data_IF_150302875599
#
_entry.id   IF_150302875599
#
_cell.length_a   1.000
_cell.length_b   1.000
_cell.length_c   1.000
_cell.angle_alpha   90.00
_cell.angle_beta   90.00
_cell.angle_gamma   90.00
#
_symmetry.space_group_name_H-M   'P 1'
#
loop_
_entity.id
_entity.type
_entity.pdbx_description
1 polymer ?
#
# COMPACT_ATOMS: atom_id res chain seq x y z
N UNK A 1 -18.86 -24.38 -0.34
CA UNK A 1 -18.57 -23.12 -1.31
C UNK A 1 -17.36 -22.71 -0.78
N UNK A 2 -16.26 -22.13 -1.44
CA UNK A 2 -15.55 -21.32 -0.50
C UNK A 2 -15.82 -20.01 -0.44
N UNK A 3 -15.69 -19.58 0.60
CA UNK A 3 -16.02 -18.10 1.05
C UNK A 3 -15.01 -16.89 -0.13
N UNK A 4 -16.14 -16.38 -0.43
CA UNK A 4 -15.61 -14.84 -1.58
C UNK A 4 -14.66 -14.52 -0.39
N UNK A 5 -13.87 -13.66 -1.37
CA UNK A 5 -12.83 -12.84 -1.12
C UNK A 5 -13.92 -11.26 -0.82
N UNK A 6 -14.14 -11.05 0.25
CA UNK A 6 -15.06 -9.59 0.35
C UNK A 6 -13.97 -8.18 -0.23
N UNK A 7 -14.25 -7.10 -0.66
CA UNK A 7 -13.38 -5.92 -0.98
C UNK A 7 -14.21 -4.63 -0.19
N UNK A 8 -14.07 -4.10 0.52
CA UNK A 8 -14.86 -3.13 1.03
C UNK A 8 -14.19 -1.71 0.12
N UNK A 9 -14.84 -0.96 -0.33
CA UNK A 9 -14.39 0.07 -1.27
C UNK A 9 -14.59 1.66 -0.61
N UNK A 10 -14.34 2.24 0.12
CA UNK A 10 -14.63 3.18 0.10
C UNK A 10 -15.05 4.29 -1.19
N UNK A 11 -16.05 4.24 -2.00
CA UNK A 11 -16.95 4.79 -3.24
C UNK A 11 -16.48 6.29 -3.43
N UNK A 12 -16.38 7.24 -1.77
CA UNK A 12 -16.71 8.92 -2.14
C UNK A 12 -15.57 9.13 -1.61
N UNK A 13 -13.90 8.87 -1.19
CA UNK A 13 -13.25 9.12 -0.89
C UNK A 13 -12.07 9.23 -2.41
N UNK A 14 -11.03 10.45 -2.00
CA UNK A 14 -10.51 11.12 -3.00
C UNK A 14 -10.73 12.10 -4.11
N UNK A 15 -9.59 12.49 -4.93
CA UNK A 15 -10.43 13.60 -5.72
C UNK A 15 -11.06 12.58 -6.87
N UNK A 16 -11.98 13.09 -7.68
CA UNK A 16 -12.91 12.69 -8.61
C UNK A 16 -13.84 12.01 -8.58
N UNK A 17 -13.96 11.41 -7.25
CA UNK A 17 -15.13 9.94 -6.67
C UNK A 17 -16.31 10.45 -6.87
N UNK A 18 -17.18 9.84 -7.40
CA UNK A 18 -17.26 8.28 -7.18
C UNK A 18 -16.65 7.86 -9.12
N UNK A 19 -16.50 8.36 -9.30
CA UNK A 19 -16.20 8.20 -11.21
C UNK A 19 -15.13 7.85 -11.39
N UNK A 20 -14.05 8.15 -11.12
CA UNK A 20 -12.56 7.14 -11.39
C UNK A 20 -12.57 5.83 -10.32
N UNK A 21 -13.08 5.93 -9.13
CA UNK A 21 -13.33 4.62 -8.16
C UNK A 21 -14.08 3.71 -9.31
N UNK A 22 -15.22 4.04 -9.96
CA UNK A 22 -16.18 2.76 -10.53
C UNK A 22 -15.71 2.43 -11.59
N UNK A 23 -14.70 3.39 -12.68
CA UNK A 23 -14.27 2.86 -13.52
C UNK A 23 -13.10 2.02 -13.41
N UNK A 24 -12.16 2.76 -12.07
CA UNK A 24 -11.32 1.10 -11.63
C UNK A 24 -12.18 0.01 -11.31
N UNK A 25 -12.97 0.02 -10.74
CA UNK A 25 -13.89 -1.18 -10.48
C UNK A 25 -14.20 -1.69 -11.80
N UNK A 26 -14.56 -0.95 -12.77
CA UNK A 26 -14.42 -1.84 -14.16
C UNK A 26 -13.44 -2.53 -14.64
N UNK A 27 -12.04 -1.96 -14.69
CA UNK A 27 -10.99 -2.32 -15.39
C UNK A 27 -10.85 -3.62 -14.42
N UNK A 28 -11.30 -3.85 -13.34
CA UNK A 28 -10.61 -4.80 -12.19
C UNK A 28 -11.88 -5.95 -12.80
N UNK A 29 -12.73 -5.84 -13.26
CA UNK A 29 -14.22 -6.50 -13.25
C UNK A 29 -13.30 -7.57 -14.72
N UNK A 30 -13.20 -6.37 -15.70
CA UNK A 30 -12.85 -6.71 -16.84
C UNK A 30 -11.48 -7.50 -16.84
N UNK A 31 -10.55 -7.57 -16.06
CA UNK A 31 -9.22 -8.60 -15.99
C UNK A 31 -9.80 -9.28 -15.06
N UNK A 32 -10.65 -9.57 -14.55
CA UNK A 32 -11.09 -11.01 -13.55
C UNK A 32 -12.80 -11.80 -14.51
N UNK A 33 -12.42 -11.39 -15.45
CA UNK A 33 -13.83 -12.03 -16.01
C UNK A 33 -14.52 -13.38 -15.84
N UNK A 34 -13.13 -14.16 -15.57
CA UNK A 34 -13.49 -15.67 -15.68
C UNK A 34 -13.40 -16.20 -13.79
N UNK A 35 -13.32 -15.16 -13.20
CA UNK A 35 -12.80 -15.46 -11.87
C UNK A 35 -14.53 -15.09 -10.98
N UNK A 36 -14.58 -15.88 -10.15
CA UNK A 36 -16.14 -15.13 -9.39
C UNK A 36 -16.03 -15.86 -8.01
N UNK A 37 -14.59 -15.59 -7.67
CA UNK A 37 -14.05 -15.76 -5.59
C UNK A 37 -14.20 -14.44 -4.90
N UNK A 38 -14.27 -13.56 -5.83
CA UNK A 38 -14.66 -12.21 -4.90
C UNK A 38 -15.61 -11.12 -4.87
N UNK A 39 -16.17 -10.88 -4.21
CA UNK A 39 -17.12 -9.36 -4.12
C UNK A 39 -16.83 -8.12 -3.70
N UNK A 40 -17.56 -7.20 -4.40
CA UNK A 40 -16.74 -5.92 -3.94
C UNK A 40 -17.86 -5.30 -3.59
N UNK A 41 -17.82 -4.43 -2.12
CA UNK A 41 -18.90 -3.94 -1.51
C UNK A 41 -18.11 -2.45 -1.79
N UNK A 42 -19.21 -1.41 -2.41
CA UNK A 42 -19.16 -0.21 -2.65
C UNK A 42 -19.68 0.49 -1.31
N UNK A 43 -18.97 1.07 -0.51
CA UNK A 43 -19.72 2.20 0.28
C UNK A 43 -19.85 3.98 -0.09
N UNK A 44 -21.12 4.07 -0.20
CA UNK A 44 -21.14 5.42 -1.13
C UNK A 44 -22.68 5.84 -1.17
N UNK A 45 -22.84 7.24 -1.91
CA UNK A 45 -24.33 7.55 -2.11
C UNK A 45 -24.55 6.51 -3.28
N UNK A 46 -25.31 5.96 -3.17
CA UNK A 46 -26.14 4.74 -3.72
C UNK A 46 -26.72 5.11 -5.48
N UNK A 47 -26.98 5.89 -5.18
CA UNK A 47 -27.69 6.50 -6.43
C UNK A 47 -26.90 7.28 -7.60
N UNK A 48 -25.59 7.61 -7.08
CA UNK A 48 -24.24 8.60 -7.85
C UNK A 48 -23.77 6.84 -8.37
N UNK A 49 -23.19 5.80 -7.07
CA UNK A 49 -22.67 4.78 -7.39
C UNK A 49 -24.12 3.94 -9.26
N UNK A 50 -24.96 3.88 -8.91
CA UNK A 50 -25.82 3.13 -9.98
C UNK A 50 -25.76 3.83 -10.80
N UNK A 51 -26.34 5.12 -10.96
CA UNK A 51 -25.78 6.15 -12.39
C UNK A 51 -24.43 6.07 -13.13
N UNK A 52 -23.61 5.92 -12.18
CA UNK A 52 -22.03 5.20 -12.93
C UNK A 52 -22.10 4.01 -13.64
N UNK A 53 -22.42 2.98 -12.80
CA UNK A 53 -22.48 1.64 -13.41
C UNK A 53 -23.25 1.57 -13.97
N UNK A 54 -24.10 1.94 -14.42
CA UNK A 54 -25.29 2.37 -15.59
C UNK A 54 -24.46 2.70 -17.27
N UNK A 55 -24.17 4.09 -16.68
CA UNK A 55 -23.28 4.21 -18.05
C UNK A 55 -21.97 3.90 -18.59
N UNK A 56 -21.01 3.16 -17.08
CA UNK A 56 -20.05 1.73 -17.61
C UNK A 56 -20.52 0.33 -18.42
N UNK A 57 -22.01 0.57 -18.16
CA UNK A 57 -22.46 -0.86 -18.66
C UNK A 57 -21.90 -2.09 -17.23
N UNK A 58 -21.92 -1.56 -16.36
CA UNK A 58 -21.22 -2.81 -15.19
C UNK A 58 -21.99 -3.76 -14.91
N UNK A 59 -21.67 -5.22 -15.20
CA UNK A 59 -22.52 -6.20 -14.59
C UNK A 59 -22.26 -5.97 -12.82
N UNK A 60 -23.10 -6.19 -12.13
CA UNK A 60 -23.87 -6.00 -11.22
C UNK A 60 -23.31 -7.41 -10.13
N UNK A 61 -23.19 -8.44 -10.65
CA UNK A 61 -23.53 -9.63 -10.22
C UNK A 61 -22.15 -9.87 -9.02
N UNK A 62 -21.20 -9.50 -8.91
CA UNK A 62 -19.72 -9.27 -8.15
C UNK A 62 -19.81 -7.91 -7.48
N UNK A 63 -20.76 -7.11 -7.41
CA UNK A 63 -20.83 -5.59 -6.58
C UNK A 63 -21.87 -5.71 -5.56
N UNK A 64 -22.16 -5.21 -4.39
CA UNK A 64 -22.53 -5.25 -3.42
C UNK A 64 -22.69 -3.31 -3.32
N UNK A 65 -23.63 -2.98 -3.20
CA UNK A 65 -23.82 -1.34 -3.01
C UNK A 65 -23.98 -1.33 -1.37
N UNK A 66 -23.62 -0.33 -0.05
CA UNK A 66 -23.96 0.21 1.02
C UNK A 66 -24.08 1.17 1.04
N UNK A 67 -25.81 1.91 1.34
CA UNK A 67 -25.66 3.55 1.18
C UNK A 67 -24.73 3.97 2.31
N UNK A 68 -24.08 5.20 2.00
CA UNK A 68 -23.79 6.08 3.18
C UNK A 68 -24.21 7.63 2.44
N UNK A 69 -24.65 8.32 3.50
CA UNK A 69 -25.11 9.57 3.35
C UNK A 69 -23.67 10.61 3.16
N UNK A 70 -22.60 10.01 4.20
CA UNK A 70 -21.70 11.23 4.37
C UNK A 70 -20.33 10.65 3.83
N UNK A 71 -19.59 11.57 3.95
CA UNK A 71 -18.22 11.54 3.55
C UNK A 71 -16.90 12.40 4.24
N UNK A 72 -15.87 11.63 4.67
CA UNK A 72 -14.87 12.48 5.02
C UNK A 72 -14.44 13.21 3.89
N UNK A 73 -14.28 14.95 4.51
CA UNK A 73 -13.87 16.17 3.55
C UNK A 73 -12.26 16.19 3.41
N UNK A 74 -12.18 16.68 2.54
CA UNK A 74 -10.35 16.43 2.40
C UNK A 74 -9.63 17.22 3.16
N UNK A 75 -10.25 18.59 3.81
CA UNK A 75 -9.84 19.35 4.51
C UNK A 75 -10.12 18.77 5.93
N UNK A 76 -10.46 17.89 6.39
CA UNK A 76 -10.79 16.90 7.64
C UNK A 76 -9.50 17.02 8.32
N UNK A 77 -9.06 17.23 9.48
CA UNK A 77 -7.92 16.73 10.44
C UNK A 77 -8.33 15.64 10.95
N UNK A 78 -7.30 14.45 11.20
CA UNK A 78 -7.06 13.56 11.83
C UNK A 78 -7.94 13.64 12.97
N UNK A 79 -7.68 14.75 14.29
CA UNK A 79 -8.41 15.00 15.45
C UNK A 79 -9.76 15.62 14.76
N UNK A 80 -10.57 16.21 13.88
CA UNK A 80 -11.63 16.50 13.61
C UNK A 80 -12.47 15.25 12.88
N UNK A 81 -11.81 14.44 12.40
CA UNK A 81 -12.46 13.49 11.79
C UNK A 81 -12.84 12.44 12.38
N UNK A 82 -12.02 12.05 13.94
CA UNK A 82 -12.98 11.44 15.06
C UNK A 82 -13.64 11.73 15.74
N UNK A 83 -14.62 12.97 15.46
CA UNK A 83 -15.48 13.17 16.52
C UNK A 83 -16.65 13.37 14.89
N UNK A 84 -16.53 13.28 13.68
CA UNK A 84 -17.41 13.68 12.55
C UNK A 84 -17.64 12.28 11.82
N UNK A 85 -16.41 11.32 11.69
CA UNK A 85 -16.51 10.53 10.64
C UNK A 85 -17.25 9.59 10.71
N UNK A 86 -18.05 9.61 11.78
CA UNK A 86 -19.16 8.15 12.10
C UNK A 86 -19.98 7.99 11.16
N UNK A 87 -20.44 7.17 10.30
CA UNK A 87 -21.46 6.70 9.65
C UNK A 87 -20.83 6.97 8.27
N UNK A 88 -19.71 7.83 7.97
CA UNK A 88 -19.24 7.90 6.38
C UNK A 88 -18.82 7.34 5.98
N UNK A 89 -18.54 6.98 4.20
CA UNK A 89 -18.20 6.07 3.69
C UNK A 89 -17.49 5.10 3.92
N UNK A 90 -16.00 5.89 4.47
CA UNK A 90 -14.57 5.43 5.18
C UNK A 90 -15.13 4.59 6.28
N UNK A 91 -15.84 5.68 7.32
CA UNK A 91 -16.22 4.59 8.19
C UNK A 91 -16.65 3.12 8.48
N UNK A 92 -17.18 3.28 7.37
CA UNK A 92 -18.35 2.13 7.50
C UNK A 92 -17.69 1.19 6.44
N UNK A 93 -16.88 1.62 5.30
CA UNK A 93 -15.87 0.44 4.73
C UNK A 93 -15.23 -0.09 5.68
N UNK A 94 -14.34 0.56 6.50
CA UNK A 94 -13.48 0.15 7.78
C UNK A 94 -13.98 -1.21 8.79
N UNK A 95 -15.83 0.00 8.85
CA UNK A 95 -16.43 -1.12 9.85
C UNK A 95 -16.73 -2.76 9.44
N UNK A 96 -17.17 -2.76 7.73
CA UNK A 96 -17.43 -4.15 7.73
C UNK A 96 -16.85 -4.95 8.04
N UNK A 97 -15.13 -4.90 8.17
CA UNK A 97 -14.11 -5.65 8.54
C UNK A 97 -14.65 -6.72 9.77
N UNK A 98 -15.20 -5.72 11.11
CA UNK A 98 -15.72 -5.96 12.25
C UNK A 98 -16.69 -6.70 12.54
N UNK A 99 -17.69 -6.16 11.27
CA UNK A 99 -18.94 -7.02 11.16
C UNK A 99 -18.87 -8.25 10.76
N UNK A 100 -17.55 -8.74 10.05
CA UNK A 100 -17.12 -10.22 9.02
C UNK A 100 -17.83 -10.29 7.72
N UNK A 101 -18.41 -8.81 7.03
CA UNK A 101 -18.69 -8.61 5.75
C UNK A 101 -18.18 -8.21 5.46
N UNK A 102 -16.37 -7.86 5.40
CA UNK A 102 -15.22 -7.60 4.64
C UNK A 102 -14.32 -8.28 4.81
N UNK A 103 -12.93 -9.02 4.09
CA UNK A 103 -11.64 -9.17 4.49
C UNK A 103 -10.42 -7.91 4.37
N UNK A 104 -10.99 -7.10 3.33
CA UNK A 104 -10.28 -6.04 3.46
C UNK A 104 -10.85 -4.36 3.04
N UNK A 105 -9.85 -3.39 3.57
CA UNK A 105 -10.48 -1.94 3.25
C UNK A 105 -9.95 -1.58 2.22
N UNK A 106 -10.43 -0.49 1.03
CA UNK A 106 -9.60 0.53 0.60
C UNK A 106 -10.06 1.97 0.38
N UNK A 107 -9.56 3.20 0.40
CA UNK A 107 -9.96 4.01 0.47
C UNK A 107 -8.62 5.01 -0.11
N UNK A 108 -9.43 5.88 -0.54
CA UNK A 108 -8.34 6.70 -1.72
C UNK A 108 -8.55 8.33 -0.76
N UNK A 109 -9.34 8.47 0.17
CA UNK A 109 -9.41 9.53 1.32
C UNK A 109 -7.88 10.22 1.48
N UNK A 110 -8.15 10.78 2.37
CA UNK A 110 -7.03 11.65 3.63
C UNK A 110 -6.39 10.58 4.38
N UNK A 111 -4.98 10.13 4.44
CA UNK A 111 -4.24 9.06 4.73
C UNK A 111 -4.03 8.96 6.30
N UNK A 112 -4.21 10.44 6.98
CA UNK A 112 -4.00 10.21 8.16
C UNK A 112 -5.52 9.94 9.23
N UNK A 113 -6.77 11.00 8.29
CA UNK A 113 -8.14 10.20 8.67
C UNK A 113 -8.18 8.95 8.32
N UNK A 114 -7.80 8.59 7.44
CA UNK A 114 -8.28 6.63 7.10
C UNK A 114 -7.18 5.71 8.40
N UNK A 115 -6.17 6.40 8.77
CA UNK A 115 -5.34 5.42 9.85
C UNK A 115 -5.98 5.82 11.09
N UNK A 116 -6.20 6.38 11.63
CA UNK A 116 -6.94 7.21 12.52
C UNK A 116 -8.24 6.93 13.05
N UNK A 117 -9.39 6.69 11.86
CA UNK A 117 -10.78 5.58 12.00
C UNK A 117 -9.90 4.29 11.53
N UNK A 118 -8.99 3.93 10.98
CA UNK A 118 -8.99 2.26 10.97
C UNK A 118 -8.25 1.88 12.62
N UNK A 119 -7.21 2.48 12.80
CA UNK A 119 -6.95 1.95 14.23
C UNK A 119 -8.06 2.23 15.16
N UNK A 120 -8.83 3.23 15.28
CA UNK A 120 -9.93 2.68 16.22
C UNK A 120 -11.01 2.01 16.13
N UNK A 121 -11.39 1.63 14.87
CA UNK A 121 -12.54 0.46 14.56
C UNK A 121 -11.41 -0.91 14.99
N UNK A 122 -10.77 -1.17 14.01
CA UNK A 122 -9.70 -2.44 13.97
C UNK A 122 -8.93 -2.72 15.39
N UNK A 123 -8.54 -1.50 15.89
CA UNK A 123 -7.53 -1.67 17.20
C UNK A 123 -6.28 -2.16 16.26
N UNK A 124 -5.43 -1.98 17.62
CA UNK A 124 -3.72 -2.82 17.11
C UNK A 124 -3.81 -4.50 17.40
N UNK A 125 -2.93 -4.68 16.69
CA UNK A 125 -2.73 -6.19 17.10
C UNK A 125 -2.38 -6.37 18.52
N UNK A 126 -2.22 -7.45 19.36
CA UNK A 126 -2.13 -7.38 20.46
C UNK A 126 0.03 -7.43 20.90
N UNK A 127 0.61 -7.67 20.14
CA UNK A 127 2.04 -7.57 19.76
C UNK A 127 2.69 -6.43 18.95
N UNK A 128 1.87 -5.66 18.51
CA UNK A 128 2.20 -4.34 17.91
C UNK A 128 2.23 -3.29 18.01
N UNK A 129 2.92 -2.52 18.67
CA UNK A 129 2.50 -1.20 19.68
C UNK A 129 2.20 -0.15 18.42
N UNK A 130 2.59 -0.48 17.18
CA UNK A 130 2.25 0.94 16.36
C UNK A 130 2.24 0.74 14.77
N UNK A 131 0.81 1.02 14.05
CA UNK A 131 1.13 0.39 12.85
C UNK A 131 2.09 1.21 11.90
N UNK A 132 2.36 0.50 10.62
CA UNK A 132 3.37 0.85 9.78
C UNK A 132 2.44 1.02 8.20
N UNK A 133 3.17 2.20 7.56
CA UNK A 133 2.44 2.09 6.24
C UNK A 133 3.43 1.76 5.46
N UNK A 134 3.05 0.78 4.63
CA UNK A 134 4.31 -0.22 3.62
C UNK A 134 3.25 0.02 2.54
N UNK A 135 4.42 0.28 1.51
CA UNK A 135 4.30 0.78 -0.11
C UNK A 135 5.62 -0.09 -1.03
N UNK A 136 5.25 0.01 -1.94
CA UNK A 136 5.81 -0.98 -2.81
C UNK A 136 6.41 0.05 -3.80
N UNK A 137 8.30 -0.56 -3.52
CA UNK A 137 9.00 0.53 -4.21
C UNK A 137 9.52 -0.38 -5.39
N UNK A 138 9.60 -0.02 -6.58
CA UNK A 138 9.89 -0.37 -7.74
C UNK A 138 11.66 -0.51 -8.21
N UNK A 139 12.33 -1.51 -8.11
CA UNK A 139 13.64 -2.00 -8.15
C UNK A 139 13.79 -2.37 -9.38
N UNK A 140 15.63 -2.71 -9.78
CA UNK A 140 15.69 -3.34 -10.89
C UNK A 140 15.11 -4.54 -11.10
N UNK A 141 14.96 -5.49 -9.79
CA UNK A 141 14.74 -6.98 -10.06
C UNK A 141 13.13 -7.49 -9.83
N UNK A 142 12.47 -6.25 -9.51
CA UNK A 142 10.69 -6.25 -9.48
C UNK A 142 10.37 -5.08 -8.54
N UNK A 143 9.75 -5.51 -7.39
CA UNK A 143 9.22 -4.50 -6.39
C UNK A 143 10.01 -5.07 -4.80
N UNK A 144 10.35 -3.80 -3.70
CA UNK A 144 10.69 -4.37 -2.45
C UNK A 144 9.46 -3.51 -1.84
N UNK A 145 9.13 -3.98 -0.84
CA UNK A 145 8.41 -3.40 0.57
C UNK A 145 9.17 -2.37 0.91
N UNK A 146 8.77 -1.04 1.56
CA UNK A 146 9.24 -0.34 2.20
C UNK A 146 8.51 0.04 3.20
N UNK A 147 8.68 -0.15 4.10
CA UNK A 147 7.83 0.40 5.77
C UNK A 147 8.65 1.40 6.98
N UNK A 148 8.38 2.23 7.18
CA UNK A 148 7.23 2.71 7.83
C UNK A 148 7.63 4.13 6.44
N UNK A 149 6.18 4.50 5.79
CA UNK A 149 6.31 5.67 5.08
C UNK A 149 5.56 6.95 5.08
N UNK A 150 5.35 6.88 6.70
CA UNK A 150 4.69 8.28 7.00
C UNK A 150 4.08 7.83 8.33
N UNK A 151 3.66 7.16 8.66
CA UNK A 151 2.26 6.75 9.69
C UNK A 151 2.84 7.04 11.44
N UNK A 152 3.93 6.99 11.13
CA UNK A 152 4.90 7.57 12.82
C UNK A 152 6.30 8.44 12.29
N UNK A 153 5.90 9.49 13.03
CA UNK A 153 7.15 10.40 12.74
C UNK A 153 8.27 9.90 13.59
N UNK A 154 8.24 9.47 14.94
CA UNK A 154 9.33 8.47 15.59
C UNK A 154 9.01 7.37 16.17
N UNK A 155 9.84 6.21 16.10
CA UNK A 155 10.14 5.10 16.38
C UNK A 155 10.98 4.80 16.90
N UNK A 156 10.56 3.54 18.11
CA UNK A 156 12.06 3.18 18.81
C UNK A 156 12.45 1.75 18.50
N UNK A 157 13.26 1.06 18.73
CA UNK A 157 13.78 0.00 18.40
C UNK A 157 12.89 -1.00 18.37
N UNK A 158 12.27 -1.28 18.78
CA UNK A 158 10.87 -2.42 18.78
C UNK A 158 10.21 -2.38 17.91
N UNK A 159 9.47 -1.00 17.70
CA UNK A 159 8.66 -0.75 16.26
C UNK A 159 9.22 -0.88 14.97
N UNK A 160 10.99 -0.60 14.49
CA UNK A 160 11.15 -1.08 13.61
C UNK A 160 11.70 -2.44 13.40
N UNK A 161 11.56 -3.47 14.31
CA UNK A 161 11.84 -4.76 14.39
C UNK A 161 10.53 -5.13 14.39
N UNK A 162 9.56 -4.88 14.96
CA UNK A 162 8.14 -5.26 14.25
C UNK A 162 7.83 -5.17 13.04
N UNK A 163 8.15 -3.49 12.61
CA UNK A 163 8.44 -4.02 10.82
C UNK A 163 9.05 -4.33 10.10
N UNK A 164 9.95 -4.68 10.36
CA UNK A 164 11.04 -5.52 10.02
C UNK A 164 9.90 -7.59 10.03
N UNK A 165 9.42 -7.91 10.74
CA UNK A 165 8.35 -8.79 10.62
C UNK A 165 6.79 -8.62 9.77
N UNK A 166 6.20 -8.05 10.10
CA UNK A 166 5.30 -7.25 9.35
C UNK A 166 5.67 -6.96 7.84
N UNK A 167 6.71 -6.29 7.86
CA UNK A 167 7.16 -6.31 5.90
C UNK A 167 7.34 -7.58 5.33
N UNK A 168 7.85 -8.51 6.49
CA UNK A 168 8.35 -9.78 5.69
C UNK A 168 6.91 -10.65 5.57
N UNK A 169 5.79 -10.33 6.18
CA UNK A 169 5.09 -11.17 6.33
C UNK A 169 3.98 -10.99 5.00
N UNK A 170 4.17 -9.85 4.70
CA UNK A 170 3.35 -8.57 3.74
C UNK A 170 4.24 -9.41 2.05
N UNK A 171 5.78 -9.23 2.62
CA UNK A 171 6.29 -9.99 0.89
C UNK A 171 6.27 -11.41 0.41
N UNK A 172 6.02 -12.20 1.60
CA UNK A 172 5.98 -13.72 1.59
C UNK A 172 4.22 -14.03 1.06
N UNK A 173 3.44 -12.88 1.54
CA UNK A 173 1.96 -13.25 0.70
C UNK A 173 1.60 -12.65 -0.63
N UNK A 174 1.96 -11.22 -0.70
CA UNK A 174 2.42 -11.11 -2.20
C UNK A 174 3.10 -12.00 -3.69
N UNK A 175 4.85 -12.29 -2.76
CA UNK A 175 5.58 -12.46 -3.64
C UNK A 175 6.33 -13.96 -3.75
N UNK A 176 7.00 -14.39 -2.54
CA UNK A 176 6.95 -15.87 -2.43
C UNK A 176 6.96 -16.48 -1.02
N UNK A 177 6.86 -17.58 -0.78
CA UNK A 177 7.18 -18.22 0.56
C UNK A 177 8.35 -17.98 0.72
N UNK A 178 9.76 -18.21 -0.04
CA UNK A 178 10.89 -17.92 0.23
C UNK A 178 11.36 -16.82 1.61
N UNK A 179 12.28 -17.04 2.27
CA UNK A 179 12.82 -16.27 3.08
C UNK A 179 13.03 -15.02 2.91
N UNK A 180 12.53 -13.56 3.16
CA UNK A 180 12.66 -12.35 2.48
C UNK A 180 14.02 -11.67 2.78
N UNK A 181 14.53 -10.74 2.53
CA UNK A 181 16.12 -10.15 2.46
C UNK A 181 15.29 -8.50 3.21
N UNK A 182 15.95 -8.45 4.62
CA UNK A 182 15.52 -7.37 5.19
C UNK A 182 16.91 -6.99 5.33
N UNK A 183 16.44 -5.42 5.01
CA UNK A 183 17.44 -4.19 5.50
C UNK A 183 17.25 -3.39 6.43
N UNK A 184 18.28 -2.92 6.90
CA UNK A 184 17.62 -1.08 7.61
C UNK A 184 17.89 0.13 6.50
N UNK A 185 17.03 1.18 6.66
CA UNK A 185 17.45 2.13 5.53
C UNK A 185 18.51 3.52 6.61
N UNK A 186 19.84 3.17 6.21
CA UNK A 186 20.95 4.02 6.64
C UNK A 186 21.36 5.38 5.96
N UNK A 187 22.15 6.14 6.25
CA UNK A 187 23.64 6.76 5.71
C UNK A 187 24.57 6.11 5.65
N UNK A 188 24.79 4.89 5.77
CA UNK A 188 25.93 4.40 5.32
C UNK A 188 25.56 2.77 5.34
N UNK A 189 26.60 1.90 4.93
CA UNK A 189 26.30 0.43 5.29
C UNK A 189 27.31 -0.08 6.79
N UNK A 190 28.14 0.74 6.94
CA UNK A 190 28.95 0.10 8.10
C UNK A 190 28.24 -0.17 9.49
N UNK A 191 28.65 -0.84 9.93
CA UNK A 191 27.54 -0.98 11.45
C UNK A 191 27.65 0.10 12.86
N UNK A 192 28.82 0.82 12.48
CA UNK A 192 28.40 2.01 13.29
C UNK A 192 28.46 3.11 13.01
N UNK A 193 28.11 3.10 11.51
CA UNK A 193 26.78 4.22 11.13
C UNK A 193 25.35 4.32 11.60
N UNK A 194 25.05 5.65 12.02
CA UNK A 194 23.95 5.88 12.32
C UNK A 194 23.65 6.30 13.56
N UNK A 195 21.88 6.23 13.84
CA UNK A 195 21.69 7.08 14.94
C UNK A 195 21.88 5.64 16.10
N UNK A 196 21.73 5.87 17.56
CA UNK A 196 21.68 4.67 18.61
C UNK A 196 20.66 4.40 18.03
N UNK A 197 19.23 4.62 18.22
CA UNK A 197 18.00 3.40 17.63
C UNK A 197 18.64 2.43 16.23
N UNK A 198 19.56 2.86 15.72
CA UNK A 198 19.85 2.25 14.44
C UNK A 198 20.06 1.02 14.96
N UNK A 199 21.28 1.53 15.53
CA UNK A 199 22.59 0.49 16.01
C UNK A 199 21.62 -0.45 17.30
N UNK A 200 20.96 -0.15 17.93
CA UNK A 200 20.05 -0.92 18.84
C UNK A 200 19.32 -2.04 17.86
N UNK A 201 18.43 -1.01 16.90
CA UNK A 201 17.39 -2.15 16.16
C UNK A 201 18.63 -3.44 15.47
N UNK A 202 20.05 -2.74 14.77
CA UNK A 202 20.81 -3.87 13.91
C UNK A 202 21.18 -5.03 15.25
N UNK A 203 21.37 -4.61 16.24
CA UNK A 203 21.55 -5.88 16.99
C UNK A 203 20.58 -6.88 17.25
N UNK A 204 19.25 -6.57 17.34
CA UNK A 204 18.55 -7.09 17.34
C UNK A 204 17.90 -8.01 16.15
N UNK A 205 17.89 -7.69 15.48
CA UNK A 205 17.30 -7.96 14.04
C UNK A 205 18.84 -8.85 13.77
N UNK A 206 19.75 -8.72 13.95
CA UNK A 206 21.35 -9.83 13.74
C UNK A 206 20.61 -10.94 14.37
N UNK A 207 20.28 -10.95 15.82
CA UNK A 207 19.96 -11.82 16.82
C UNK A 207 18.78 -12.88 16.35
N UNK A 208 17.50 -12.38 15.72
CA UNK A 208 16.48 -12.51 15.32
C UNK A 208 16.51 -13.47 13.72
N UNK A 209 17.69 -13.22 13.27
CA UNK A 209 17.35 -13.41 11.98
C UNK A 209 17.79 -14.97 11.90
N UNK A 210 19.04 -15.42 12.92
CA UNK A 210 19.27 -17.00 13.14
C UNK A 210 18.59 -17.90 12.89
N UNK A 211 17.11 -17.42 13.53
CA UNK A 211 16.09 -18.59 13.86
C UNK A 211 14.92 -18.04 13.02
N UNK A 212 14.47 -16.70 11.86
CA UNK A 212 13.20 -16.17 11.91
C UNK A 212 12.78 -16.47 10.36
N UNK A 213 11.70 -15.56 10.23
CA UNK A 213 11.06 -15.77 8.52
C UNK A 213 11.56 -14.95 8.04
N UNK A 214 12.75 -13.98 8.00
CA UNK A 214 13.44 -13.50 7.15
C UNK A 214 15.01 -13.51 6.94
N UNK A 215 15.92 -12.84 6.23
CA UNK A 215 17.27 -12.87 6.41
C UNK A 215 17.91 -11.37 6.50
N UNK A 216 18.32 -11.14 7.60
CA UNK A 216 18.86 -9.75 7.78
C UNK A 216 20.03 -9.56 6.96
N UNK A 217 20.25 -8.36 6.46
CA UNK A 217 21.52 -8.44 5.61
C UNK A 217 22.19 -7.07 5.88
N UNK A 218 21.68 -6.11 6.85
CA UNK A 218 22.01 -5.19 7.66
C UNK A 218 21.42 -4.27 7.07
N UNK A 219 22.37 -2.94 6.95
CA UNK A 219 22.43 -1.67 6.49
C UNK A 219 22.36 -1.51 4.60
N UNK A 220 20.95 -0.44 4.56
CA UNK A 220 20.76 -0.35 2.92
C UNK A 220 20.61 1.48 2.88
N UNK A 221 21.63 1.88 1.88
CA UNK A 221 22.30 3.41 1.70
C UNK A 221 20.38 3.60 0.94
N UNK A 222 20.17 4.97 1.10
CA UNK A 222 18.92 5.73 -0.10
C UNK A 222 19.70 5.36 -1.34
N UNK A 223 20.90 5.51 -2.09
CA UNK A 223 20.72 5.31 -3.29
C UNK A 223 21.17 4.14 -4.00
N UNK A 224 20.34 2.99 -3.26
CA UNK A 224 20.30 1.32 -3.55
C UNK A 224 19.41 1.07 -3.12
N UNK A 225 18.15 1.80 -2.89
CA UNK A 225 16.95 1.18 -2.58
C UNK A 225 16.36 0.94 -3.61
N UNK A 226 16.77 1.17 -5.20
CA UNK A 226 16.44 0.44 -6.50
C UNK A 226 17.07 -0.58 -7.00
N UNK A 227 18.12 -1.16 -5.98
CA UNK A 227 18.90 -2.51 -6.80
C UNK A 227 18.16 -3.46 -6.94
N UNK A 228 16.98 -3.42 -5.82
CA UNK A 228 16.82 -4.48 -5.96
C UNK A 228 17.01 -6.01 -5.12
N UNK A 229 18.42 -5.79 -4.25
CA UNK A 229 19.06 -6.71 -3.68
C UNK A 229 18.73 -6.95 -2.10
N UNK A 230 17.27 -6.18 -1.95
CA UNK A 230 16.73 -6.56 -0.85
C UNK A 230 15.08 -6.39 -0.59
N UNK A 231 14.80 -7.47 -0.34
CA UNK A 231 13.02 -7.53 -0.36
C UNK A 231 11.88 -6.48 0.35
N UNK A 232 12.79 -6.50 1.46
CA UNK A 232 12.24 -5.18 2.80
C UNK A 232 13.21 -4.67 3.28
N UNK A 233 12.55 -3.20 2.87
CA UNK A 233 13.56 -1.88 3.88
C UNK A 233 12.44 -1.48 4.77
N UNK A 234 13.24 -1.57 6.17
CA UNK A 234 12.62 -0.99 7.01
C UNK A 234 13.16 0.35 7.52
N UNK A 235 12.36 1.29 8.22
CA UNK A 235 13.11 2.63 8.21
C UNK A 235 11.64 3.31 8.86
N UNK A 236 11.81 4.29 10.11
CA UNK A 236 11.37 5.42 10.73
C UNK A 236 10.08 5.69 9.39
N UNK A 237 8.81 7.08 9.76
CA UNK A 237 7.93 7.24 8.91
C UNK A 237 8.66 8.52 8.42
N UNK A 238 9.29 9.40 9.23
CA UNK A 238 9.65 10.99 8.89
C UNK A 238 10.89 10.14 7.55
N UNK A 239 11.76 9.64 8.40
CA UNK A 239 13.09 8.73 6.40
C UNK A 239 11.90 8.53 5.42
N UNK A 240 11.08 7.44 5.82
CA UNK A 240 10.32 6.59 4.94
C UNK A 240 9.86 7.66 3.93
N UNK A 241 9.19 8.40 4.72
CA UNK A 241 8.36 9.69 3.74
C UNK A 241 9.05 10.22 2.91
N UNK A 242 10.33 11.09 3.72
CA UNK A 242 11.26 11.92 2.89
C UNK A 242 11.95 11.46 1.76
N UNK A 243 12.25 9.91 1.82
CA UNK A 243 12.85 8.70 0.53
C UNK A 243 11.83 9.10 -0.40
N UNK A 244 10.60 8.73 -0.22
CA UNK A 244 9.32 8.78 -1.46
C UNK A 244 9.02 10.09 -2.07
N UNK A 245 9.17 11.18 -1.17
CA UNK A 245 8.68 12.28 -1.71
C UNK A 245 9.92 12.48 -2.84
N UNK A 246 11.43 12.28 -1.92
CA UNK A 246 12.04 12.69 -2.98
C UNK A 246 12.35 12.02 -4.53
N UNK A 247 12.34 10.38 -4.28
CA UNK A 247 12.03 9.58 -4.97
C UNK A 247 11.20 10.29 -6.45
N UNK A 248 9.93 10.31 -5.85
CA UNK A 248 8.31 10.75 -6.42
C UNK A 248 8.76 11.90 -7.42
N UNK A 249 9.92 13.43 -6.61
CA UNK A 249 10.18 14.35 -7.26
C UNK A 249 10.90 14.18 -8.19
N UNK A 250 12.02 13.43 -8.12
CA UNK A 250 13.09 12.99 -9.11
C UNK A 250 12.29 12.37 -10.21
N UNK A 251 11.63 11.74 -10.35
CA UNK A 251 11.16 10.78 -11.02
C UNK A 251 10.36 11.60 -12.04
N UNK A 252 9.66 12.50 -11.60
CA UNK A 252 8.56 13.62 -11.83
C UNK A 252 9.47 14.48 -12.48
N UNK A 253 10.67 15.04 -12.60
CA UNK A 253 11.39 15.71 -13.02
C UNK A 253 12.23 15.43 -14.15
N UNK A 254 12.91 14.11 -14.04
CA UNK A 254 13.24 13.70 -15.25
C UNK A 254 12.65 13.08 -16.11
N UNK A 255 11.06 12.78 -15.87
CA UNK A 255 10.34 12.51 -16.81
C UNK A 255 10.04 14.03 -17.56
N UNK A 256 9.60 14.98 -17.15
CA UNK A 256 9.34 16.25 -17.30
C UNK A 256 10.30 16.68 -18.58
N UNK A 257 11.41 16.65 -18.10
CA UNK A 257 12.71 17.17 -19.00
C UNK A 257 12.84 16.31 -19.99
N UNK A 258 12.51 15.09 -20.16
CA UNK A 258 12.51 14.34 -20.92
C UNK A 258 11.17 14.61 -22.03
N UNK A 259 10.22 14.59 -21.89
CA UNK A 259 9.26 15.04 -22.52
C UNK A 259 9.41 16.63 -23.79
N UNK A 260 9.79 17.13 -22.11
CA UNK A 260 10.22 18.40 -23.21
C UNK A 260 11.15 18.64 -24.28
N UNK A 261 12.20 18.03 -23.62
CA UNK A 261 13.71 17.38 -25.31
C UNK A 261 12.84 16.46 -26.11
N UNK A 262 11.83 15.91 -26.02
CA UNK A 262 11.67 15.05 -26.98
C UNK A 262 10.82 15.83 -27.92
N UNK A 263 10.25 17.14 -27.63
CA UNK A 263 9.16 17.80 -28.51
C UNK A 263 9.56 18.94 -28.70
N UNK A 264 10.80 19.16 -28.22
CA UNK A 264 11.72 20.25 -28.93
C UNK A 264 11.86 20.44 -30.65
N UNK A 265 12.62 19.87 -31.13
CA UNK A 265 12.35 19.40 -32.66
C UNK A 265 12.13 18.51 -33.53
N UNK A 266 11.60 18.82 -34.77
CA UNK A 266 11.39 18.08 -35.86
C UNK A 266 11.93 16.70 -35.89
N UNK A 267 13.29 16.32 -35.99
CA UNK A 267 13.85 15.56 -35.81
C UNK A 267 13.45 14.83 -35.19
N UNK A 268 13.53 15.54 -33.26
CA UNK A 268 13.29 14.45 -32.09
C UNK A 268 11.91 13.70 -32.23
N UNK A 269 10.55 14.76 -33.33
CA UNK A 269 9.46 13.99 -33.39
C UNK A 269 9.57 12.94 -34.50
N UNK A 270 10.05 12.62 -34.94
CA UNK A 270 10.49 12.09 -36.15
C UNK A 270 11.22 10.52 -35.13
N UNK A 271 12.48 10.72 -34.34
CA UNK A 271 12.70 9.80 -33.98
C UNK A 271 12.08 8.84 -33.25
N UNK A 272 10.59 9.38 -32.34
CA UNK A 272 9.88 8.99 -31.35
C UNK A 272 9.32 8.09 -32.22
N UNK A 273 9.19 8.17 -33.06
CA UNK A 273 8.17 7.25 -34.30
C UNK A 273 9.08 5.82 -34.43
N UNK A 274 10.52 5.78 -34.94
CA UNK A 274 11.67 4.63 -34.64
C UNK A 274 11.52 4.61 -33.51
N UNK A 275 11.73 4.82 -32.16
CA UNK A 275 11.66 4.14 -30.81
C UNK A 275 10.56 4.11 -30.00
N UNK A 276 9.28 4.34 -30.65
CA UNK A 276 7.57 3.91 -29.82
C UNK A 276 7.68 2.73 -29.03
N UNK A 277 8.21 1.39 -30.13
CA UNK A 277 7.94 0.48 -28.81
C UNK A 277 9.40 0.90 -27.36
N UNK A 278 9.77 0.97 -27.87
CA UNK A 278 11.21 1.18 -26.58
C UNK A 278 10.36 2.00 -25.51
N UNK A 279 10.23 3.21 -26.20
CA UNK A 279 9.51 4.28 -24.95
C UNK A 279 8.23 3.79 -24.68
N UNK A 280 7.34 3.18 -25.29
CA UNK A 280 6.29 2.72 -24.28
C UNK A 280 6.39 1.44 -23.71
N UNK A 281 7.55 0.57 -23.82
CA UNK A 281 8.00 -0.26 -22.79
C UNK A 281 8.44 0.59 -21.82
N UNK A 282 9.42 1.21 -21.55
CA UNK A 282 10.20 2.61 -20.99
C UNK A 282 9.10 2.74 -20.07
N UNK A 283 7.69 3.87 -20.22
CA UNK A 283 6.94 4.41 -20.06
C UNK A 283 5.83 3.25 -18.79
N UNK A 284 5.60 1.98 -19.17
CA UNK A 284 5.18 0.87 -18.88
C UNK A 284 5.75 0.44 -17.77
N UNK A 285 7.46 0.22 -17.46
CA UNK A 285 8.00 -0.32 -16.45
C UNK A 285 8.17 0.93 -15.56
N UNK A 286 8.15 2.24 -15.74
CA UNK A 286 7.98 3.32 -14.75
C UNK A 286 6.39 3.92 -14.77
N UNK A 287 5.53 3.24 -14.69
CA UNK A 287 3.96 3.81 -14.75
C UNK A 287 3.91 3.72 -12.87
N UNK A 288 3.94 4.65 -12.29
CA UNK A 288 3.54 4.63 -10.91
C UNK A 288 2.47 4.39 -10.35
N UNK A 289 1.54 4.20 -11.55
CA UNK A 289 0.15 4.27 -11.29
C UNK A 289 0.21 2.41 -10.91
N UNK A 290 0.79 0.96 -11.49
CA UNK A 290 1.27 0.02 -11.17
C UNK A 290 1.70 -0.44 -9.51
N UNK A 291 2.47 0.95 -8.77
CA UNK A 291 2.75 0.72 -7.49
C UNK A 291 1.69 1.61 -6.62
N UNK A 292 0.82 1.68 -6.79
CA UNK A 292 -0.80 2.53 -6.07
C UNK A 292 -1.33 1.51 -5.02
N UNK A 293 -1.12 2.22 -3.93
CA UNK A 293 -1.78 1.38 -2.86
C UNK A 293 -0.26 1.20 -1.81
N UNK A 294 -1.14 2.12 -0.75
CA UNK A 294 -0.05 1.29 -0.01
C UNK A 294 -0.65 0.29 1.69
N UNK A 295 -0.45 -0.18 2.39
CA UNK A 295 -1.47 -1.32 3.12
C UNK A 295 -0.28 -0.90 4.46
N UNK A 296 -1.89 -0.46 5.57
CA UNK A 296 -1.02 0.10 7.19
C UNK A 296 -1.02 -1.50 7.71
N UNK A 297 0.02 -1.89 7.97
CA UNK A 297 0.05 -2.83 8.93
C UNK A 297 0.46 -2.96 10.87
N UNK A 298 0.19 -3.85 10.82
CA UNK A 298 -0.03 -4.12 12.97
C UNK A 298 -1.08 -3.48 13.09
N UNK A 299 -2.52 -3.74 12.37
CA UNK A 299 -3.57 -3.69 12.66
C UNK A 299 -4.40 -4.84 12.43
N UNK A 300 -5.75 -5.24 13.23
CA UNK A 300 -6.30 -6.34 13.20
C UNK A 300 -7.27 -6.28 12.06
N UNK A 301 -7.14 -5.70 11.00
CA UNK A 301 -7.49 -6.32 9.41
C UNK A 301 -6.98 -5.46 8.70
N UNK A 302 -6.13 -5.83 6.89
CA UNK A 302 -5.87 -5.16 6.49
C UNK A 302 -6.76 -3.83 5.67
N UNK A 303 -5.70 -2.40 6.23
CA UNK A 303 -6.36 -1.43 5.52
C UNK A 303 -5.82 -1.01 3.98
N UNK A 304 -6.18 -0.76 2.58
CA UNK A 304 -4.98 -0.22 1.97
C UNK A 304 -5.44 1.12 1.28
N UNK A 305 -4.58 2.09 1.62
CA UNK A 305 -4.46 3.33 1.09
C UNK A 305 -4.15 3.15 -0.15
N UNK A 306 -5.13 3.75 -1.41
CA UNK A 306 -4.83 4.52 -2.91
C UNK A 306 -4.93 5.93 -2.54
N UNK A 307 -3.35 6.31 -3.69
CA UNK A 307 -3.20 7.73 -3.53
C UNK A 307 -4.80 8.36 -3.96
N UNK A 308 -4.87 9.79 -3.33
CA UNK A 308 -5.99 10.53 -3.46
C UNK A 308 -5.96 11.08 -5.07
N UNK A 309 -4.72 11.56 -5.21
CA UNK A 309 -4.93 12.07 -6.96
C UNK A 309 -4.80 11.05 -7.78
N UNK A 310 -4.86 9.48 -7.73
CA UNK A 310 -4.52 8.81 -8.55
C UNK A 310 -5.87 8.41 -9.87
N UNK A 311 -5.59 8.34 -11.04
CA UNK A 311 -6.69 7.88 -11.98
C UNK A 311 -7.37 6.79 -11.87
N UNK A 312 -8.26 6.28 -12.54
CA UNK A 312 -8.76 4.82 -12.32
C UNK A 312 -8.37 3.41 -12.72
N UNK A 313 -7.16 3.85 -13.43
CA UNK A 313 -6.28 2.72 -13.59
C UNK A 313 -5.18 2.35 -12.30
N UNK A 314 -5.14 3.49 -11.90
CA UNK A 314 -3.95 3.51 -10.37
C UNK A 314 -5.17 2.85 -9.28
N UNK A 315 -6.48 3.29 -9.42
CA UNK A 315 -7.27 2.69 -8.31
C UNK A 315 -7.32 1.47 -8.76
N UNK A 316 -7.46 0.70 -9.87
CA UNK A 316 -7.61 -0.80 -10.02
C UNK A 316 -6.30 -1.58 -9.74
N UNK A 317 -5.42 -0.88 -9.66
CA UNK A 317 -3.90 -1.52 -8.84
C UNK A 317 -3.97 -1.73 -7.89
N UNK A 318 -5.13 -0.54 -7.05
CA UNK A 318 -5.19 -1.22 -5.53
C UNK A 318 -6.21 -2.01 -5.42
N UNK A 319 -7.40 -2.21 -5.94
CA UNK A 319 -8.04 -3.52 -6.14
C UNK A 319 -7.49 -4.57 -6.04
N UNK A 320 -6.50 -4.56 -7.13
CA UNK A 320 -5.84 -5.76 -7.25
C UNK A 320 -4.73 -6.51 -6.77
N UNK A 321 -4.44 -4.84 -5.61
CA UNK A 321 -3.50 -4.93 -4.60
C UNK A 321 -4.55 -5.79 -3.78
N UNK A 322 -5.50 -5.29 -3.22
CA UNK A 322 -6.59 -6.01 -1.82
C UNK A 322 -6.91 -7.47 -2.56
N UNK A 323 -6.65 -7.88 -3.05
CA UNK A 323 -6.96 -9.25 -3.84
C UNK A 323 -6.13 -10.14 -3.43
N UNK A 324 -4.96 -9.50 -4.13
CA UNK A 324 -3.48 -10.49 -3.85
C UNK A 324 -3.15 -10.64 -2.29
N UNK A 325 -3.17 -9.47 -1.41
CA UNK A 325 -3.38 -9.76 -0.09
C UNK A 325 -3.89 -10.44 0.43
N UNK A 326 -5.58 -10.69 0.29
CA UNK A 326 -5.94 -11.58 0.67
C UNK A 326 -5.81 -13.17 0.67
N UNK A 327 -5.65 -13.28 -0.64
CA UNK A 327 -5.12 -14.77 -1.53
C UNK A 327 -3.99 -15.04 -1.23
N UNK A 328 -3.02 -14.31 -0.68
CA UNK A 328 -1.94 -14.58 0.07
C UNK A 328 -1.88 -14.62 1.52
N UNK A 329 -2.71 -14.74 2.09
CA UNK A 329 -2.99 -14.99 3.63
C UNK A 329 -2.23 -14.04 4.44
N UNK A 330 -2.23 -12.68 4.27
CA UNK A 330 -1.42 -12.08 4.88
C UNK A 330 -1.67 -11.98 6.41
N UNK A 331 -2.75 -11.97 6.81
CA UNK A 331 -3.29 -12.10 8.49
C UNK A 331 -2.61 -12.81 8.75
N UNK A 332 -2.58 -14.27 8.48
CA UNK A 332 -1.88 -15.68 8.61
C UNK A 332 -0.16 -15.39 8.87
N UNK A 333 0.62 -14.94 8.13
CA UNK A 333 1.57 -14.72 7.80
C UNK A 333 2.11 -13.95 9.08
N UNK A 334 1.43 -12.68 9.37
CA UNK A 334 1.37 -11.68 9.78
C UNK A 334 1.73 -12.45 11.86
N UNK A 335 0.65 -13.26 11.78
CA UNK A 335 0.51 -13.86 13.19
C UNK A 335 1.20 -15.15 13.22
N UNK A 336 1.48 -15.52 12.17
CA UNK A 336 3.10 -16.70 12.28
C UNK A 336 4.20 -15.96 12.43
N UNK A 337 4.50 -14.80 12.25
CA UNK A 337 6.44 -14.46 11.94
C UNK A 337 5.99 -13.74 13.91
N UNK A 338 4.86 -12.68 14.14
CA UNK A 338 4.81 -12.43 15.51
C UNK A 338 4.77 -13.38 16.41
N UNK A 339 4.14 -14.15 16.11
CA UNK A 339 4.02 -15.90 17.06
C UNK A 339 5.74 -16.39 17.78
N UNK A 340 6.33 -16.31 16.66
CA UNK A 340 8.05 -16.76 16.69
C UNK A 340 8.55 -15.91 17.72
N UNK A 341 8.26 -14.84 17.61
CA UNK A 341 9.15 -13.17 19.13
C UNK A 341 8.25 -13.37 20.16
N UNK A 342 7.23 -13.50 20.61
CA UNK A 342 7.15 -14.46 21.96
C UNK A 342 7.42 -15.69 22.37
N UNK A 343 7.77 -16.31 21.71
CA UNK A 343 8.24 -18.12 21.80
C UNK A 343 9.50 -17.88 22.41
N UNK A 344 10.50 -16.86 22.30
CA UNK A 344 11.93 -16.54 21.98
C UNK A 344 12.11 -15.75 23.99
N UNK A 345 10.85 -14.87 23.86
CA UNK A 345 11.41 -14.00 24.92
C UNK A 345 10.55 -14.43 26.15
N UNK A 346 9.88 -15.97 26.53
CA UNK A 346 9.79 -17.07 27.71
C UNK A 346 11.39 -18.07 27.73
#
# INVERSE_FOLDING_TARGET
MKKKITIAIDAMGGDNSPDKIIYGVNLFLKKNITNNDFLLNLFGDEKKIKELLDKYNISTNLIKITHTSSVVSDEETPLTAVKNSKNTSMWNCIKAQIEGDADISLSAGNTGVLLVISRMILKMMNDVSKPALAGFWPNQKGMSVVLDLGANIECNDENLVDFAELGSALYKSLFSNEKPIVSLLNIGSEEIKGTELLKKTFKKLKTLSNDNNFIFKGYIEGNRLMDGNTNVIVTDGFTGNIALKTAEGTAKFITDNLKKSLKQNFFSKISLIFFYFAFKKFKEKLDPRKYNGAIFLGLNGPVVKSHGGTDAVGFYHSIDLCYKIIKGNLMYQIKNNLNHLNSEQQ
#
